data_IF_229821415072
#
_entry.id   IF_229821415072
#
_cell.length_a   1.000
_cell.length_b   1.000
_cell.length_c   1.000
_cell.angle_alpha   90.00
_cell.angle_beta   90.00
_cell.angle_gamma   90.00
#
_symmetry.space_group_name_H-M   'P 1'
#
loop_
_entity.id
_entity.type
_entity.pdbx_description
1 polymer ?
#
# COMPACT_ATOMS: atom_id res chain seq x y z
N UNK A 1 -21.76 1.29 29.88
CA UNK A 1 -22.30 1.53 28.63
C UNK A 1 -21.12 2.49 28.09
N UNK A 2 -20.39 2.40 26.82
CA UNK A 2 -19.41 3.37 26.19
C UNK A 2 -19.65 4.11 24.98
N UNK A 3 -19.10 5.39 25.09
CA UNK A 3 -19.77 6.12 24.10
C UNK A 3 -18.21 6.40 22.86
N UNK A 4 -18.89 6.13 21.74
CA UNK A 4 -18.16 6.45 20.52
C UNK A 4 -18.43 7.68 19.78
N UNK A 5 -17.46 8.89 19.94
CA UNK A 5 -18.22 9.89 18.59
C UNK A 5 -17.57 9.63 17.58
N UNK A 6 -18.10 9.54 16.47
CA UNK A 6 -18.28 9.41 14.79
C UNK A 6 -17.61 10.71 14.30
N UNK A 7 -17.07 11.06 13.21
CA UNK A 7 -17.16 11.72 12.37
C UNK A 7 -17.22 10.96 11.06
N UNK A 8 -18.24 11.06 9.79
CA UNK A 8 -17.53 10.77 8.44
C UNK A 8 -18.00 11.80 7.76
N UNK A 9 -17.05 12.07 6.72
CA UNK A 9 -16.66 12.68 5.56
C UNK A 9 -16.87 12.42 4.69
N UNK A 10 -17.87 13.14 3.34
CA UNK A 10 -18.64 12.56 2.21
C UNK A 10 -17.63 13.46 1.48
N UNK A 11 -17.41 12.76 0.17
CA UNK A 11 -16.35 13.27 -0.75
C UNK A 11 -17.12 14.72 -1.20
N UNK A 12 -16.16 15.55 -2.35
CA UNK A 12 -16.46 17.03 -2.61
C UNK A 12 -16.87 16.83 -4.05
N UNK A 13 -16.69 15.92 -4.94
CA UNK A 13 -16.46 15.51 -6.29
C UNK A 13 -18.55 15.47 -6.26
N UNK A 14 -18.79 15.92 -7.42
CA UNK A 14 -20.23 16.19 -7.91
C UNK A 14 -21.10 14.73 -7.65
N UNK A 15 -22.71 14.91 -7.38
CA UNK A 15 -22.69 13.38 -6.62
C UNK A 15 -22.34 12.62 -5.57
N UNK A 16 -21.28 13.37 -5.21
CA UNK A 16 -20.48 12.36 -3.89
C UNK A 16 -21.42 11.69 -2.46
N UNK A 17 -22.33 12.77 -2.61
CA UNK A 17 -23.40 12.76 -1.04
C UNK A 17 -24.76 11.75 -1.44
N UNK A 18 -25.21 11.09 -0.43
CA UNK A 18 -26.04 9.83 -0.23
C UNK A 18 -27.53 10.49 0.36
N UNK A 19 -28.86 9.78 -0.05
CA UNK A 19 -29.77 9.84 0.53
C UNK A 19 -30.43 8.55 1.19
N UNK A 20 -29.37 7.79 0.75
CA UNK A 20 -29.27 6.13 1.69
C UNK A 20 -29.11 6.09 2.47
N UNK A 21 -29.49 5.17 3.87
CA UNK A 21 -29.37 4.63 4.75
C UNK A 21 -28.07 4.54 5.64
N UNK A 22 -26.81 4.95 6.04
CA UNK A 22 -25.58 4.42 6.28
C UNK A 22 -25.66 4.19 7.58
N UNK A 23 -25.13 3.08 8.26
CA UNK A 23 -24.89 2.59 9.12
C UNK A 23 -23.68 2.01 9.36
N UNK A 24 -23.06 1.56 10.94
CA UNK A 24 -21.69 1.45 11.53
C UNK A 24 -22.17 0.75 12.26
N UNK A 25 -21.31 -0.38 12.24
CA UNK A 25 -20.59 -1.26 13.38
C UNK A 25 -19.00 -1.43 13.51
N UNK A 26 -18.72 -0.91 14.76
CA UNK A 26 -17.16 -1.04 15.33
C UNK A 26 -16.95 -2.24 15.58
N UNK A 27 -15.49 -3.02 15.44
CA UNK A 27 -15.38 -3.65 15.77
C UNK A 27 -13.43 -3.76 16.71
N UNK A 28 -13.74 -3.80 17.70
CA UNK A 28 -12.40 -4.04 18.71
C UNK A 28 -11.92 -5.50 19.22
N UNK A 29 -10.72 -5.26 20.30
CA UNK A 29 -10.12 -6.03 20.54
C UNK A 29 -11.27 -7.21 21.92
N UNK A 30 -11.78 -6.11 22.39
CA UNK A 30 -12.92 -6.79 23.48
C UNK A 30 -14.16 -6.93 22.92
N UNK A 31 -14.44 -7.38 21.70
CA UNK A 31 -15.72 -7.44 20.87
C UNK A 31 -16.52 -6.10 20.03
N UNK A 32 -17.48 -6.40 19.77
CA UNK A 32 -18.42 -5.63 18.33
C UNK A 32 -19.44 -4.83 19.12
N UNK A 33 -19.42 -3.34 18.48
CA UNK A 33 -20.93 -3.01 18.69
C UNK A 33 -21.99 -3.76 17.91
N UNK A 34 -23.18 -3.64 18.48
CA UNK A 34 -24.15 -3.80 17.23
C UNK A 34 -24.46 -2.72 16.37
N UNK A 35 -25.10 -2.89 15.26
CA UNK A 35 -25.11 -2.36 13.92
C UNK A 35 -25.39 -0.83 14.35
N UNK A 36 -25.65 0.36 14.00
CA UNK A 36 -26.14 1.26 14.43
C UNK A 36 -26.40 2.40 13.13
N UNK A 37 -27.43 2.56 12.96
CA UNK A 37 -27.74 3.94 11.97
C UNK A 37 -27.25 5.38 12.23
N UNK A 38 -26.41 5.34 11.68
CA UNK A 38 -25.94 7.06 11.26
C UNK A 38 -26.92 7.85 11.36
N UNK A 39 -27.71 8.66 12.07
CA UNK A 39 -28.30 9.86 11.86
C UNK A 39 -28.13 10.87 12.36
N UNK A 40 -28.42 12.00 12.08
CA UNK A 40 -28.75 13.37 12.85
C UNK A 40 -29.80 13.81 12.47
N UNK A 41 -30.33 15.40 12.79
CA UNK A 41 -31.63 15.94 12.14
C UNK A 41 -31.09 16.69 11.70
N UNK A 42 -31.76 16.64 10.18
CA UNK A 42 -31.36 17.49 9.16
C UNK A 42 -30.85 16.10 7.67
N UNK A 43 -29.58 16.66 7.10
CA UNK A 43 -29.46 15.88 5.63
C UNK A 43 -27.98 15.62 6.09
N UNK A 44 -28.09 14.36 6.48
CA UNK A 44 -27.01 13.49 6.47
C UNK A 44 -26.17 13.45 4.82
N UNK A 45 -25.03 13.16 4.55
CA UNK A 45 -23.90 12.48 4.15
C UNK A 45 -24.30 13.43 2.68
N UNK A 46 -24.55 14.86 3.06
CA UNK A 46 -24.28 15.96 1.47
C UNK A 46 -22.72 15.55 0.94
N UNK A 47 -23.01 15.99 -0.34
CA UNK A 47 -21.41 16.39 -1.04
C UNK A 47 -20.66 17.42 -0.50
N UNK A 48 -19.64 16.65 -0.06
CA UNK A 48 -18.02 18.08 0.95
C UNK A 48 -18.89 18.15 2.39
N UNK A 49 -19.81 16.95 3.30
CA UNK A 49 -19.91 17.52 4.28
C UNK A 49 -19.20 16.33 5.08
N UNK A 50 -19.29 16.87 6.29
CA UNK A 50 -18.22 16.60 7.47
C UNK A 50 -19.52 16.03 8.53
N UNK A 51 -20.32 14.87 8.73
CA UNK A 51 -21.30 14.74 10.04
C UNK A 51 -20.63 14.09 11.18
N UNK A 52 -21.53 14.50 12.29
CA UNK A 52 -20.65 13.96 13.62
C UNK A 52 -22.28 13.05 14.18
N UNK A 53 -21.70 11.97 14.79
CA UNK A 53 -22.55 10.84 15.61
C UNK A 53 -22.24 10.59 16.86
N UNK A 54 -23.16 9.96 17.36
CA UNK A 54 -22.73 9.01 18.43
C UNK A 54 -23.34 7.78 18.56
N UNK A 55 -22.39 6.55 18.70
CA UNK A 55 -22.53 5.08 18.78
C UNK A 55 -22.03 4.60 20.57
N UNK A 56 -23.77 4.10 20.80
CA UNK A 56 -23.33 3.83 22.41
C UNK A 56 -23.28 2.16 22.14
N UNK A 57 -22.22 1.68 23.30
CA UNK A 57 -22.18 0.17 23.16
C UNK A 57 -22.34 0.08 24.35
N UNK A 58 -22.96 -1.62 24.71
CA UNK A 58 -22.96 -1.64 25.91
C UNK A 58 -21.94 -2.07 27.23
N UNK A 59 -20.27 -2.52 26.33
CA UNK A 59 -19.24 -2.31 26.79
C UNK A 59 -18.16 -1.29 25.97
N UNK A 60 -17.10 -1.04 26.63
CA UNK A 60 -15.77 -0.85 25.98
C UNK A 60 -15.09 -1.51 24.92
N UNK A 61 -15.30 -1.42 23.59
CA UNK A 61 -14.41 -2.60 22.79
C UNK A 61 -13.25 -2.66 22.80
N UNK A 62 -12.59 -1.98 23.90
CA UNK A 62 -10.94 -2.14 23.65
C UNK A 62 -10.43 -1.19 22.40
N UNK A 63 -9.07 -2.06 22.51
CA UNK A 63 -8.50 -1.35 20.34
C UNK A 63 -9.38 -1.85 19.43
N UNK A 64 -9.68 -0.51 19.10
CA UNK A 64 -10.49 -0.34 17.43
C UNK A 64 -9.39 -0.99 16.34
N UNK A 65 -10.38 -2.19 15.72
CA UNK A 65 -9.26 -3.01 14.74
C UNK A 65 -10.17 -2.79 12.98
N UNK A 66 -11.21 -2.83 13.20
CA UNK A 66 -12.16 -2.60 11.96
C UNK A 66 -13.39 -1.66 12.02
N UNK A 67 -13.79 -1.00 11.23
CA UNK A 67 -14.80 -0.62 11.36
C UNK A 67 -15.82 -0.73 9.88
N UNK A 68 -17.31 -1.30 10.06
CA UNK A 68 -17.91 -1.63 8.72
C UNK A 68 -19.25 -0.59 8.48
N UNK A 69 -19.12 0.19 7.19
CA UNK A 69 -20.33 0.82 6.70
C UNK A 69 -20.92 0.10 6.20
N UNK A 70 -22.35 -0.17 6.34
CA UNK A 70 -23.15 -0.69 5.72
C UNK A 70 -24.39 0.22 4.59
N UNK A 71 -24.28 0.40 3.26
CA UNK A 71 -25.03 1.13 2.96
C UNK A 71 -26.94 0.09 2.69
N UNK A 72 -27.15 1.06 2.89
CA UNK A 72 -28.69 0.68 2.75
C UNK A 72 -30.00 1.09 2.04
N UNK A 73 -30.71 1.04 1.69
CA UNK A 73 -32.13 1.18 1.05
C UNK A 73 -32.60 2.60 2.34
N UNK A 74 -32.82 3.35 1.67
CA UNK A 74 -33.59 4.60 2.42
C UNK A 74 -35.17 4.33 1.80
N UNK A 75 -35.89 3.41 2.78
CA UNK A 75 -37.37 3.54 2.11
C UNK A 75 -37.81 3.59 0.89
N UNK A 76 -38.35 4.27 -0.02
CA UNK A 76 -39.04 4.03 -1.46
C UNK A 76 -37.81 4.97 -2.06
N UNK A 77 -37.01 5.59 -1.88
CA UNK A 77 -36.09 6.37 -2.66
C UNK A 77 -34.81 5.90 -4.11
N UNK A 78 -34.58 6.06 -4.66
CA UNK A 78 -33.94 5.06 -5.89
C UNK A 78 -32.86 5.17 -5.18
N UNK A 79 -31.81 4.25 -5.25
CA UNK A 79 -30.31 3.78 -5.26
C UNK A 79 -29.33 5.08 -5.33
N UNK A 80 -28.86 5.13 -4.86
CA UNK A 80 -27.73 6.22 -5.53
C UNK A 80 -25.91 5.95 -4.83
N UNK A 81 -25.17 6.35 -5.22
CA UNK A 81 -23.75 5.79 -5.21
C UNK A 81 -23.42 7.14 -3.73
N UNK A 82 -22.68 6.59 -3.13
CA UNK A 82 -22.19 7.12 -1.99
C UNK A 82 -20.71 7.59 -2.01
N UNK A 83 -19.67 8.39 -2.18
CA UNK A 83 -18.30 8.44 -1.86
C UNK A 83 -18.00 9.03 -0.83
N UNK A 84 -17.29 8.30 0.04
CA UNK A 84 -16.65 8.08 1.69
C UNK A 84 -15.54 8.83 1.46
N UNK A 85 -14.51 9.88 2.09
CA UNK A 85 -13.41 10.34 2.37
C UNK A 85 -12.84 9.35 3.51
N UNK A 86 -13.22 9.41 4.40
CA UNK A 86 -12.61 8.87 6.11
C UNK A 86 -13.96 8.76 6.99
N UNK A 87 -13.60 7.97 7.67
CA UNK A 87 -14.17 7.68 9.29
C UNK A 87 -13.32 7.92 10.17
N UNK A 88 -14.00 9.19 11.35
CA UNK A 88 -12.74 9.17 12.50
C UNK A 88 -13.89 8.73 13.42
N UNK A 89 -12.95 7.99 14.28
CA UNK A 89 -14.40 7.43 15.87
C UNK A 89 -13.08 8.04 17.11
N UNK A 90 -13.91 8.87 18.29
CA UNK A 90 -12.99 8.67 19.50
C UNK A 90 -13.85 8.19 20.23
N UNK A 91 -12.85 7.39 21.20
CA UNK A 91 -12.97 6.20 21.89
C UNK A 91 -13.71 6.85 23.29
N UNK A 92 -14.30 6.25 24.58
CA UNK A 92 -14.35 6.65 25.42
C UNK A 92 -12.83 6.84 26.49
N UNK A 93 -11.61 6.61 26.07
CA UNK A 93 -10.48 7.06 26.23
C UNK A 93 -9.57 8.18 26.08
N UNK A 94 -10.27 8.86 24.82
CA UNK A 94 -10.03 10.02 23.98
C UNK A 94 -9.16 9.29 23.20
N UNK A 95 -8.81 8.10 22.98
CA UNK A 95 -7.79 7.97 21.74
C UNK A 95 -8.60 8.24 20.04
N UNK A 96 -7.93 9.11 19.19
CA UNK A 96 -8.97 8.89 18.24
C UNK A 96 -8.37 8.16 16.85
N UNK A 97 -8.95 7.38 16.00
CA UNK A 97 -8.96 6.41 14.79
C UNK A 97 -9.52 6.67 14.09
N UNK A 98 -8.06 6.29 12.98
CA UNK A 98 -8.61 7.13 11.48
C UNK A 98 -8.63 6.33 10.50
N UNK A 99 -9.68 5.86 9.90
CA UNK A 99 -10.20 4.33 9.08
C UNK A 99 -10.71 5.49 7.34
N UNK A 100 -9.54 5.66 6.71
CA UNK A 100 -9.72 6.27 5.26
C UNK A 100 -10.34 5.36 4.19
N UNK A 101 -11.68 5.54 3.36
CA UNK A 101 -12.03 5.08 2.70
C UNK A 101 -11.96 5.07 0.93
N UNK A 102 -11.97 6.52 1.10
CA UNK A 102 -11.55 7.14 -0.25
C UNK A 102 -12.42 6.23 -1.37
N UNK A 103 -13.63 6.11 -1.59
CA UNK A 103 -14.17 5.33 -2.08
C UNK A 103 -15.32 5.44 -2.32
N UNK A 104 -16.15 5.19 -3.50
CA UNK A 104 -17.64 5.10 -3.74
C UNK A 104 -18.25 3.96 -3.28
N UNK A 105 -19.47 3.55 -2.67
CA UNK A 105 -20.54 2.59 -2.81
C UNK A 105 -21.70 2.85 -3.51
N UNK A 106 -21.23 2.02 -4.83
CA UNK A 106 -22.65 2.21 -5.42
C UNK A 106 -23.53 1.07 -5.25
N UNK A 107 -22.83 -0.10 -4.58
CA UNK A 107 -24.24 -0.79 -3.85
C UNK A 107 -24.62 -0.78 -2.28
N UNK A 108 -25.74 -1.53 -2.44
CA UNK A 108 -26.46 -2.01 -1.31
C UNK A 108 -25.17 -2.98 -0.03
N UNK A 109 -23.97 -2.65 0.03
CA UNK A 109 -22.79 -3.32 0.62
C UNK A 109 -22.55 -3.16 2.04
N UNK A 110 -21.06 -4.03 2.04
CA UNK A 110 -20.76 -3.85 3.35
C UNK A 110 -19.28 -3.40 3.51
N UNK A 111 -19.01 -2.19 3.29
CA UNK A 111 -17.37 -1.72 3.00
C UNK A 111 -17.04 -2.21 4.44
N UNK A 112 -15.63 -2.77 4.65
CA UNK A 112 -14.78 -3.06 6.19
C UNK A 112 -13.55 -2.40 5.82
N UNK A 113 -13.17 -1.13 6.33
CA UNK A 113 -12.38 -0.32 6.72
C UNK A 113 -11.28 -0.53 7.72
N UNK A 114 -10.04 -1.00 7.51
CA UNK A 114 -9.21 -0.83 8.23
C UNK A 114 -8.72 0.64 9.21
N UNK A 115 -8.50 0.70 10.88
CA UNK A 115 -7.65 1.53 10.55
C UNK A 115 -6.51 2.06 9.69
N UNK A 116 -6.36 3.09 8.85
CA UNK A 116 -5.30 3.38 8.13
C UNK A 116 -4.25 3.32 9.74
N UNK A 117 -3.06 2.63 9.84
CA UNK A 117 -2.18 2.99 11.06
C UNK A 117 -1.59 4.31 10.54
N UNK A 118 -2.33 4.79 11.30
CA UNK A 118 -1.60 6.24 11.72
C UNK A 118 -0.22 6.19 11.95
N UNK A 119 0.33 5.05 12.43
CA UNK A 119 1.70 4.98 12.20
C UNK A 119 2.55 5.00 10.57
N UNK A 120 1.79 4.74 9.78
CA UNK A 120 2.58 4.95 8.42
C UNK A 120 2.60 6.54 7.99
N UNK A 121 1.40 6.92 8.20
CA UNK A 121 1.39 8.82 8.02
C UNK A 121 1.95 9.62 9.38
N UNK A 122 2.51 8.77 10.39
CA UNK A 122 3.46 9.50 11.29
C UNK A 122 4.77 9.43 11.41
N UNK A 123 5.11 8.25 11.00
CA UNK A 123 6.75 7.66 10.84
C UNK A 123 7.38 7.60 9.37
N UNK A 124 6.19 7.66 8.74
CA UNK A 124 7.16 7.58 6.95
C UNK A 124 8.36 8.55 6.63
N UNK A 125 8.08 9.75 7.05
CA UNK A 125 9.48 10.32 7.23
C UNK A 125 10.80 9.52 7.92
N UNK A 126 10.53 8.94 8.78
CA UNK A 126 11.72 8.24 9.32
C UNK A 126 12.30 6.62 8.37
N UNK A 127 14.06 7.40 8.89
CA UNK A 127 14.63 6.50 8.50
C UNK A 127 14.72 4.82 8.73
N UNK A 128 14.56 4.61 9.96
CA UNK A 128 13.91 3.55 10.47
C UNK A 128 12.82 2.66 10.03
N UNK A 129 11.83 2.98 9.65
CA UNK A 129 10.51 2.80 9.41
C UNK A 129 11.01 2.89 7.96
N UNK A 130 11.40 3.62 7.38
CA UNK A 130 11.87 3.26 5.85
C UNK A 130 12.46 1.48 5.52
N UNK A 131 13.66 1.76 6.21
CA UNK A 131 14.28 0.36 6.38
C UNK A 131 13.47 -0.62 6.58
N UNK A 132 12.55 -0.50 7.51
CA UNK A 132 11.52 -1.84 8.28
C UNK A 132 10.93 -2.25 6.94
N UNK A 133 10.11 -1.49 6.71
CA UNK A 133 9.47 -2.17 5.17
C UNK A 133 9.99 -2.84 4.00
N UNK A 134 10.90 -3.01 4.12
CA UNK A 134 12.18 -3.93 2.74
C UNK A 134 11.97 -5.46 3.78
N UNK A 135 11.72 -5.28 5.35
CA UNK A 135 11.86 -6.96 5.75
C UNK A 135 10.09 -7.07 6.10
N UNK A 136 9.15 -6.16 6.54
CA UNK A 136 8.18 -6.51 6.97
C UNK A 136 7.00 -5.48 6.16
N UNK A 137 7.43 -4.74 5.24
CA UNK A 137 6.32 -4.39 4.33
C UNK A 137 6.06 -4.89 3.32
N UNK A 138 5.42 -4.29 1.85
CA UNK A 138 4.71 -4.84 1.41
C UNK A 138 5.33 -5.97 0.15
N UNK A 139 6.82 -5.74 0.15
CA UNK A 139 7.29 -6.38 -0.69
C UNK A 139 8.98 -6.61 -0.47
N UNK A 140 8.60 -7.53 0.79
CA UNK A 140 9.96 -7.87 1.55
C UNK A 140 11.08 -8.55 0.73
N UNK A 141 10.78 -9.57 -1.06
CA UNK A 141 11.62 -10.02 -1.54
C UNK A 141 12.63 -9.37 -2.37
N UNK A 142 12.89 -8.10 -2.61
CA UNK A 142 13.81 -7.63 -3.09
C UNK A 142 15.50 -7.31 -2.91
N UNK A 143 15.20 -6.76 -1.44
CA UNK A 143 16.65 -6.98 -0.58
C UNK A 143 17.34 -7.78 -0.47
N UNK A 144 18.78 -7.49 -0.61
CA UNK A 144 19.87 -8.80 -0.38
C UNK A 144 20.52 -7.95 0.27
N UNK A 145 21.73 -8.73 0.76
CA UNK A 145 22.83 -8.45 1.36
C UNK A 145 23.79 -8.37 0.27
N UNK A 146 24.77 -7.38 0.18
CA UNK A 146 26.06 -6.72 -0.57
C UNK A 146 27.12 -7.49 -0.24
N UNK A 147 27.45 -8.22 -1.01
CA UNK A 147 29.11 -8.69 -0.67
C UNK A 147 29.90 -7.14 -1.16
N UNK A 148 29.95 -6.81 -2.40
CA UNK A 148 30.27 -5.66 -3.25
C UNK A 148 29.70 -4.15 -3.59
N UNK A 149 30.01 -3.16 -3.93
CA UNK A 149 29.19 -2.33 -4.07
C UNK A 149 29.33 -2.55 -5.48
N UNK A 150 28.35 -2.28 -6.11
CA UNK A 150 28.19 -2.31 -8.11
C UNK A 150 28.68 -1.31 -8.33
N UNK A 151 29.72 -1.60 -9.73
CA UNK A 151 30.22 0.11 -10.59
C UNK A 151 29.52 1.25 -10.56
N UNK A 152 28.44 0.70 -11.04
CA UNK A 152 26.98 1.87 -11.32
C UNK A 152 27.02 2.21 -9.96
N UNK A 153 27.25 2.07 -8.87
CA UNK A 153 27.07 3.15 -7.52
C UNK A 153 27.82 3.35 -6.84
N UNK A 154 28.62 4.60 -6.85
CA UNK A 154 30.06 4.73 -6.65
C UNK A 154 30.17 5.25 -5.03
N UNK A 155 29.11 4.72 -4.39
CA UNK A 155 29.39 4.99 -3.10
C UNK A 155 30.51 4.50 -2.70
N UNK A 156 31.14 6.05 -1.53
CA UNK A 156 32.86 5.67 -1.14
C UNK A 156 32.48 5.19 0.69
N UNK A 157 33.06 5.32 0.99
CA UNK A 157 33.43 5.30 2.56
C UNK A 157 32.98 6.62 3.20
N UNK A 158 33.73 7.55 2.83
CA UNK A 158 33.69 9.09 3.49
C UNK A 158 32.33 8.97 3.16
N UNK A 159 31.72 9.18 2.02
CA UNK A 159 30.36 9.32 2.22
C UNK A 159 29.47 8.83 3.21
N UNK A 160 29.19 7.49 3.73
CA UNK A 160 28.37 6.65 4.51
C UNK A 160 28.94 6.23 6.02
N UNK A 161 30.11 6.83 6.00
CA UNK A 161 30.80 6.50 7.32
C UNK A 161 29.91 6.85 8.67
N UNK A 162 29.44 8.49 8.36
CA UNK A 162 28.36 8.76 9.44
C UNK A 162 27.52 8.24 9.83
N UNK A 163 27.49 6.99 9.14
CA UNK A 163 26.00 6.15 9.40
C UNK A 163 26.54 4.68 9.80
N UNK A 164 27.20 4.58 9.98
CA UNK A 164 28.40 3.32 9.81
C UNK A 164 28.92 2.82 11.20
N UNK A 165 28.85 3.96 12.02
CA UNK A 165 29.21 3.98 13.60
C UNK A 165 30.34 3.93 14.11
N UNK A 166 31.24 4.08 14.68
CA UNK A 166 32.51 4.45 15.46
C UNK A 166 33.55 2.75 15.21
N UNK A 167 34.54 3.31 14.76
CA UNK A 167 35.67 1.93 14.53
C UNK A 167 35.12 1.13 13.56
N UNK A 168 34.81 1.24 12.37
CA UNK A 168 34.22 0.76 11.30
C UNK A 168 34.26 1.36 10.13
N UNK A 169 34.13 0.64 8.65
CA UNK A 169 33.94 1.93 7.02
C UNK A 169 33.50 0.55 6.83
N UNK A 170 33.32 1.22 5.32
CA UNK A 170 32.14 0.52 4.51
C UNK A 170 32.57 -1.01 4.38
N UNK A 171 34.16 -0.96 3.78
CA UNK A 171 34.36 -2.23 3.62
C UNK A 171 34.71 -3.50 4.40
N UNK A 172 34.83 -3.02 6.40
CA UNK A 172 34.54 -3.84 6.90
C UNK A 172 33.32 -4.48 7.32
N UNK A 173 32.29 -3.51 6.89
CA UNK A 173 30.46 -3.88 7.24
C UNK A 173 30.21 -5.05 5.92
N UNK A 174 30.56 -4.63 4.89
CA UNK A 174 30.28 -5.19 3.74
C UNK A 174 30.79 -6.54 4.10
N UNK A 175 32.07 -6.99 4.63
CA UNK A 175 32.55 -8.63 4.54
C UNK A 175 32.12 -9.17 6.11
N UNK A 176 31.35 -8.20 7.71
CA UNK A 176 30.68 -8.42 8.11
C UNK A 176 29.08 -9.19 8.05
N UNK A 177 29.16 -8.40 6.58
CA UNK A 177 27.46 -8.97 6.02
C UNK A 177 26.46 -8.08 6.47
N UNK A 178 26.60 -6.64 6.79
CA UNK A 178 25.85 -5.74 7.68
C UNK A 178 25.30 -4.74 6.52
N UNK A 179 25.91 -4.58 5.30
CA UNK A 179 25.77 -4.06 3.87
C UNK A 179 25.08 -4.65 3.29
N UNK A 180 23.35 -4.11 2.61
CA UNK A 180 22.11 -4.56 2.12
C UNK A 180 21.82 -3.74 0.98
N UNK A 181 21.37 -4.13 -0.53
CA UNK A 181 20.84 -3.65 -1.24
C UNK A 181 19.71 -3.58 -1.59
N UNK A 182 19.05 -2.81 -1.93
CA UNK A 182 17.69 -2.67 -2.80
C UNK A 182 17.92 -2.35 -4.30
N UNK A 183 17.98 -2.94 -5.52
CA UNK A 183 18.70 -2.51 -6.70
C UNK A 183 17.19 -2.61 -7.70
N UNK A 184 16.61 -1.57 -7.76
CA UNK A 184 14.96 -1.42 -9.15
C UNK A 184 15.74 -1.37 -10.47
N UNK A 185 17.03 -2.35 -10.78
CA UNK A 185 17.36 -2.13 -12.44
C UNK A 185 16.05 -2.82 -13.41
N UNK A 186 15.37 -3.62 -12.77
CA UNK A 186 14.03 -3.86 -13.68
C UNK A 186 13.27 -2.73 -14.09
N UNK A 187 13.01 -1.49 -13.22
CA UNK A 187 12.50 -0.33 -14.21
C UNK A 187 12.94 0.39 -14.98
N UNK A 188 14.87 0.37 -15.49
CA UNK A 188 15.55 1.02 -16.41
C UNK A 188 14.91 0.65 -17.46
N UNK A 189 14.43 2.19 -18.11
CA UNK A 189 14.06 1.74 -19.58
C UNK A 189 12.97 1.98 -19.88
N UNK A 190 12.14 1.31 -18.58
CA UNK A 190 10.60 1.58 -18.73
C UNK A 190 10.31 3.24 -19.60
N UNK A 191 9.30 2.94 -20.15
CA UNK A 191 8.33 4.36 -21.36
C UNK A 191 7.71 4.92 -19.53
N UNK A 192 8.19 6.50 -20.03
CA UNK A 192 6.80 7.66 -19.21
C UNK A 192 5.39 7.01 -20.23
N UNK A 193 4.60 7.41 -19.72
CA UNK A 193 3.16 7.93 -20.09
C UNK A 193 2.80 9.63 -19.58
N UNK A 194 1.94 10.30 -20.59
CA UNK A 194 0.97 11.32 -20.13
C UNK A 194 -0.18 10.92 -19.49
N UNK A 195 -0.48 11.35 -18.26
CA UNK A 195 -1.30 10.94 -17.43
C UNK A 195 -2.52 12.30 -17.35
N UNK A 196 -3.30 12.54 -17.71
CA UNK A 196 -4.04 13.60 -17.88
C UNK A 196 -3.71 15.43 -18.25
N UNK A 197 -2.98 14.90 -19.41
CA UNK A 197 -2.05 16.17 -20.38
C UNK A 197 -0.49 16.79 -19.16
N UNK A 198 -0.07 15.55 -18.23
CA UNK A 198 1.15 15.66 -17.73
C UNK A 198 2.14 14.05 -18.24
N UNK A 199 2.96 14.80 -18.32
CA UNK A 199 4.06 13.93 -18.55
C UNK A 199 4.41 13.21 -17.04
N UNK A 200 4.75 12.29 -16.82
CA UNK A 200 4.28 11.16 -15.69
C UNK A 200 6.22 10.97 -15.66
N UNK A 201 6.97 10.64 -14.71
CA UNK A 201 8.10 9.96 -14.45
C UNK A 201 8.36 9.19 -13.14
N UNK A 202 9.96 8.44 -14.36
CA UNK A 202 10.29 7.73 -13.40
C UNK A 202 11.42 7.31 -12.96
N UNK A 203 11.86 6.57 -12.32
CA UNK A 203 13.50 6.32 -12.02
C UNK A 203 13.71 4.93 -11.33
N UNK A 204 14.85 4.49 -11.50
CA UNK A 204 15.54 3.16 -11.43
C UNK A 204 16.54 2.59 -10.12
N UNK A 205 16.21 3.23 -8.91
CA UNK A 205 17.14 3.28 -8.33
C UNK A 205 17.73 2.62 -7.18
N UNK A 206 19.08 2.54 -6.99
CA UNK A 206 20.04 1.49 -6.00
C UNK A 206 19.68 2.43 -4.44
N UNK A 207 19.38 1.16 -3.94
CA UNK A 207 19.77 2.18 -2.64
C UNK A 207 20.52 1.03 -1.63
N UNK A 208 21.11 1.85 -1.25
CA UNK A 208 21.94 0.91 0.42
C UNK A 208 21.66 0.85 1.56
N UNK A 209 21.51 -0.23 2.64
CA UNK A 209 21.06 -0.55 3.78
C UNK A 209 21.98 -0.52 4.64
N UNK A 210 21.91 -0.60 5.95
CA UNK A 210 22.74 -0.73 6.72
C UNK A 210 22.08 -1.37 8.11
N UNK A 211 22.42 -2.37 8.12
CA UNK A 211 21.59 -3.51 9.49
C UNK A 211 22.39 -3.19 10.92
N UNK A 212 22.64 -2.38 11.35
CA UNK A 212 23.25 -1.52 12.81
C UNK A 212 23.06 -2.26 13.74
N UNK A 213 24.02 -1.62 14.74
CA UNK A 213 24.04 -2.59 16.49
C UNK A 213 22.42 -2.75 17.00
N UNK A 214 22.01 -2.00 16.66
CA UNK A 214 20.59 -1.45 17.03
C UNK A 214 19.37 -2.33 16.49
N UNK A 215 19.81 -3.17 15.79
CA UNK A 215 19.13 -3.74 15.19
C UNK A 215 17.96 -3.49 14.21
N UNK A 216 18.38 -2.09 13.90
CA UNK A 216 17.19 -1.57 12.48
C UNK A 216 18.26 -1.68 11.57
N UNK A 217 17.58 -1.54 9.90
CA UNK A 217 17.81 -1.29 8.83
C UNK A 217 17.65 -0.26 8.49
N UNK A 218 18.84 0.47 8.21
CA UNK A 218 19.20 2.13 7.88
C UNK A 218 19.51 1.98 6.34
N UNK A 219 18.84 3.11 5.80
CA UNK A 219 18.96 3.55 4.61
C UNK A 219 20.04 4.31 4.53
N UNK A 220 21.61 4.56 3.82
CA UNK A 220 22.83 5.21 4.09
C UNK A 220 23.18 5.92 2.79
N UNK A 221 22.78 5.62 1.58
CA UNK A 221 22.51 6.31 0.28
C UNK A 221 21.91 5.52 -0.68
N UNK A 222 21.64 6.73 -1.67
CA UNK A 222 20.07 6.85 -2.42
C UNK A 222 20.90 6.93 -4.01
N UNK A 223 21.04 6.16 -4.77
CA UNK A 223 20.94 7.12 -6.27
C UNK A 223 19.77 6.47 -7.39
N UNK A 224 19.37 7.49 -7.44
CA UNK A 224 17.82 7.34 -8.64
C UNK A 224 18.19 6.94 -10.02
N UNK A 225 18.99 7.00 -10.32
CA UNK A 225 19.53 5.88 -11.71
C UNK A 225 20.22 5.05 -11.74
N UNK A 226 20.21 4.10 -12.69
CA UNK A 226 20.98 2.93 -12.73
C UNK A 226 22.41 3.61 -13.44
N UNK A 227 22.77 4.30 -13.88
CA UNK A 227 23.67 5.04 -14.48
C UNK A 227 24.46 6.15 -13.61
N UNK A 228 25.59 6.35 -13.80
CA UNK A 228 25.71 7.46 -12.21
C UNK A 228 26.20 8.58 -13.04
N UNK A 229 26.90 9.74 -12.70
CA UNK A 229 26.84 11.00 -13.53
C UNK A 229 26.76 12.39 -12.70
N UNK A 230 27.09 13.50 -13.20
CA UNK A 230 27.03 14.66 -12.08
C UNK A 230 25.55 15.21 -12.14
N UNK A 231 24.92 14.45 -13.15
CA UNK A 231 22.91 15.02 -13.00
C UNK A 231 22.56 13.76 -12.15
N UNK A 232 23.07 12.97 -11.47
CA UNK A 232 22.40 11.55 -10.86
C UNK A 232 23.18 11.25 -9.67
N UNK A 233 23.28 12.59 -8.80
CA UNK A 233 24.24 12.93 -7.43
C UNK A 233 23.36 11.18 -6.44
N UNK A 234 24.20 10.83 -5.59
CA UNK A 234 23.96 9.72 -4.58
C UNK A 234 23.61 10.97 -3.52
N UNK A 235 22.37 10.36 -2.96
CA UNK A 235 21.94 11.35 -1.94
C UNK A 235 21.89 10.69 -0.41
N UNK A 236 22.29 11.53 0.26
CA UNK A 236 22.87 11.00 1.97
C UNK A 236 21.70 11.35 3.02
N UNK A 237 21.67 10.78 4.06
CA UNK A 237 20.86 11.00 4.95
C UNK A 237 21.62 12.47 5.67
N UNK A 238 22.64 13.05 5.52
CA UNK A 238 23.05 14.27 6.05
C UNK A 238 22.54 15.66 4.54
N UNK A 239 21.95 15.06 3.70
CA UNK A 239 21.53 16.27 2.81
C UNK A 239 20.26 16.96 2.97
N UNK A 240 19.85 17.69 2.25
CA UNK A 240 19.04 18.55 2.83
C UNK A 240 17.54 17.86 3.27
N UNK A 241 16.88 17.98 4.99
CA UNK A 241 15.49 17.02 5.10
C UNK A 241 14.75 17.05 3.82
N UNK A 242 14.55 17.76 2.66
CA UNK A 242 13.77 17.66 1.50
C UNK A 242 14.32 16.82 0.32
N UNK A 243 15.52 16.92 0.31
CA UNK A 243 16.22 16.34 -1.07
C UNK A 243 16.77 14.84 -0.13
N UNK A 244 16.57 14.40 1.10
CA UNK A 244 16.88 12.94 1.43
C UNK A 244 15.54 12.14 1.34
N UNK A 245 14.28 13.35 1.75
CA UNK A 245 12.94 12.95 1.76
C UNK A 245 12.60 12.42 0.79
N UNK A 246 12.84 13.58 -0.31
CA UNK A 246 12.43 13.30 -1.99
C UNK A 246 13.18 11.59 -2.52
N UNK A 247 14.35 11.46 -2.60
CA UNK A 247 15.10 10.35 -2.62
C UNK A 247 14.14 9.37 -2.27
N UNK A 248 14.28 9.26 -0.76
CA UNK A 248 13.38 7.84 -0.25
C UNK A 248 11.76 7.91 -0.91
N UNK A 249 11.14 8.64 -1.22
CA UNK A 249 9.81 8.70 -1.78
C UNK A 249 9.99 8.10 -3.21
N UNK A 250 11.15 8.28 -4.05
CA UNK A 250 11.38 8.08 -4.88
C UNK A 250 11.59 6.27 -5.13
N UNK A 251 12.24 5.97 -4.41
CA UNK A 251 12.58 4.41 -3.55
C UNK A 251 11.07 3.96 -3.54
N UNK A 252 10.16 4.47 -2.54
CA UNK A 252 9.29 3.95 -2.20
C UNK A 252 8.00 3.89 -3.70
N UNK A 253 7.71 5.01 -4.50
CA UNK A 253 7.37 4.73 -5.89
C UNK A 253 8.06 3.47 -6.56
N UNK A 254 9.87 3.54 -6.73
CA UNK A 254 10.15 2.24 -7.38
C UNK A 254 9.62 0.88 -6.92
N UNK A 255 9.62 0.72 -5.38
CA UNK A 255 9.42 -0.61 -5.03
C UNK A 255 7.89 -0.74 -5.01
N UNK A 256 6.67 0.57 -5.12
CA UNK A 256 5.40 0.18 -5.34
C UNK A 256 5.00 -0.38 -7.09
N UNK A 257 6.06 -0.19 -8.06
CA UNK A 257 6.22 -0.95 -9.35
C UNK A 257 6.51 -1.96 -9.49
N UNK A 258 7.52 -2.04 -8.51
CA UNK A 258 8.22 -3.71 -8.52
C UNK A 258 7.40 -4.70 -7.69
N UNK A 259 6.81 -4.16 -6.43
CA UNK A 259 5.93 -5.14 -5.74
C UNK A 259 4.48 -5.16 -7.01
N UNK A 260 3.94 -3.99 -7.57
CA UNK A 260 2.29 -4.13 -8.10
C UNK A 260 2.40 -5.27 -9.50
N UNK A 261 3.75 -5.39 -10.21
CA UNK A 261 3.79 -5.64 -11.43
C UNK A 261 4.80 -7.15 -11.24
N UNK A 262 5.29 -7.07 -10.56
CA UNK A 262 6.01 -8.31 -10.31
C UNK A 262 6.30 -9.17 -9.13
N UNK A 263 5.68 -9.04 -7.64
CA UNK A 263 5.75 -9.65 -6.87
C UNK A 263 4.58 -9.88 -6.50
N UNK A 264 3.20 -8.79 -6.89
CA UNK A 264 2.20 -9.45 -6.93
C UNK A 264 1.46 -9.81 -8.61
N UNK A 265 1.23 -9.45 -9.09
CA UNK A 265 0.69 -9.73 -10.87
C UNK A 265 1.79 -10.92 -11.19
N UNK A 266 2.93 -10.56 -11.36
CA UNK A 266 3.75 -11.93 -12.01
C UNK A 266 3.71 -12.82 -11.41
N UNK A 267 4.43 -12.97 -10.68
CA UNK A 267 5.07 -14.17 -9.08
C UNK A 267 3.97 -14.70 -8.57
N UNK A 268 3.04 -14.38 -7.90
CA UNK A 268 1.81 -14.62 -7.69
C UNK A 268 0.54 -14.57 -8.60
N UNK A 269 0.11 -14.03 -9.25
CA UNK A 269 -1.05 -14.11 -10.10
C UNK A 269 -0.70 -15.06 -11.09
N UNK A 270 0.12 -14.77 -11.98
CA UNK A 270 0.15 -15.18 -13.32
C UNK A 270 0.91 -16.67 -13.39
N UNK A 271 1.70 -16.54 -12.73
CA UNK A 271 2.68 -17.80 -11.92
C UNK A 271 1.82 -19.13 -11.72
N UNK A 272 0.96 -18.26 -10.74
CA UNK A 272 0.06 -19.18 -9.67
C UNK A 272 -1.11 -19.95 -10.85
N UNK A 273 -1.77 -18.88 -12.01
CA UNK A 273 -2.66 -19.57 -12.76
C UNK A 273 -2.01 -20.91 -14.08
N UNK A 274 -0.33 -20.21 -14.27
CA UNK A 274 -0.05 -21.32 -15.01
C UNK A 274 0.03 -22.64 -14.27
N UNK A 275 0.17 -22.90 -13.20
CA UNK A 275 -0.20 -24.31 -12.33
C UNK A 275 -1.47 -24.14 -12.47
N UNK A 276 -2.56 -23.97 -12.44
CA UNK A 276 -3.46 -23.97 -12.23
C UNK A 276 -4.07 -25.14 -13.71
N UNK A 277 -3.88 -24.03 -14.63
CA UNK A 277 -4.28 -24.66 -16.04
C UNK A 277 -3.14 -25.91 -16.36
N UNK A 278 -1.93 -26.15 -15.79
CA UNK A 278 -0.98 -27.12 -16.37
C UNK A 278 -2.23 -28.74 -15.32
N UNK A 279 -2.24 -28.22 -14.26
CA UNK A 279 -3.02 -28.75 -12.94
C UNK A 279 -4.47 -29.90 -13.54
N UNK A 280 -5.66 -28.51 -14.41
CA UNK A 280 -6.41 -28.89 -14.79
C UNK A 280 -6.71 -29.47 -16.18
N UNK A 281 -5.44 -29.55 -16.78
CA UNK A 281 -5.59 -29.89 -18.62
C UNK A 281 -4.66 -31.41 -18.47
N UNK A 282 -3.96 -31.47 -17.24
CA UNK A 282 -3.33 -32.79 -17.38
C UNK A 282 -3.39 -33.63 -16.18
N UNK A 283 -3.61 -33.36 -14.80
CA UNK A 283 -3.92 -34.39 -13.74
C UNK A 283 -5.35 -34.99 -14.08
N UNK A 284 -6.30 -36.15 -13.85
CA UNK A 284 -7.43 -36.28 -13.77
C UNK A 284 -7.85 -36.18 -12.49
N UNK A 285 -8.88 -36.04 -12.13
CA UNK A 285 -9.88 -35.72 -10.42
C UNK A 285 -9.10 -36.67 -9.39
N UNK A 286 -8.82 -38.13 -9.70
CA UNK A 286 -8.43 -39.31 -8.71
C UNK A 286 -7.06 -39.59 -8.46
N UNK A 287 -6.10 -38.48 -9.61
CA UNK A 287 -4.70 -38.40 -9.58
C UNK A 287 -4.83 -37.43 -8.05
N UNK A 288 -3.60 -38.04 -7.38
CA UNK A 288 -3.33 -37.81 -5.91
C UNK A 288 -2.81 -35.91 -6.25
N UNK A 289 -1.81 -35.58 -6.99
CA UNK A 289 -1.71 -34.27 -6.98
C UNK A 289 -2.75 -33.45 -7.34
N UNK A 290 -3.69 -33.87 -8.12
CA UNK A 290 -5.59 -33.02 -8.45
C UNK A 290 -5.52 -32.79 -7.10
N UNK A 291 -5.85 -34.20 -6.30
CA UNK A 291 -6.70 -33.83 -4.77
C UNK A 291 -5.84 -32.97 -3.95
N UNK A 292 -4.63 -32.92 -4.13
CA UNK A 292 -3.26 -31.89 -3.29
C UNK A 292 -3.68 -30.68 -3.95
N UNK A 293 -3.48 -30.19 -5.11
CA UNK A 293 -3.42 -28.87 -5.54
C UNK A 293 -4.66 -28.35 -5.78
N UNK A 294 -6.27 -29.06 -6.30
CA UNK A 294 -7.44 -28.71 -6.56
C UNK A 294 -7.76 -27.16 -5.48
N UNK A 295 -7.62 -27.45 -4.26
CA UNK A 295 -8.32 -26.43 -3.27
C UNK A 295 -7.56 -25.09 -3.52
N UNK A 296 -5.81 -25.13 -3.72
CA UNK A 296 -4.91 -23.89 -3.79
C UNK A 296 -5.12 -23.57 -5.01
N UNK A 297 -6.07 -23.55 -6.19
CA UNK A 297 -6.03 -23.16 -7.15
C UNK A 297 -7.17 -22.41 -7.32
N UNK A 298 -8.30 -22.56 -6.33
CA UNK A 298 -9.66 -22.14 -6.44
C UNK A 298 -9.48 -20.21 -7.08
N UNK A 299 -10.22 -20.02 -8.05
CA UNK A 299 -10.45 -18.51 -8.23
C UNK A 299 -9.82 -18.01 -9.14
N UNK A 300 -8.25 -18.84 -8.98
CA UNK A 300 -7.13 -17.58 -9.36
C UNK A 300 -7.15 -17.50 -11.07
N UNK A 301 -7.74 -18.61 -11.93
CA UNK A 301 -8.01 -17.82 -13.51
C UNK A 301 -9.41 -17.46 -13.72
N UNK A 302 -10.30 -17.63 -12.58
CA UNK A 302 -11.51 -16.20 -12.20
C UNK A 302 -10.56 -14.98 -12.33
N UNK A 303 -10.18 -14.80 -11.21
CA UNK A 303 -9.91 -13.51 -10.69
C UNK A 303 -8.74 -12.59 -11.68
N UNK A 304 -7.66 -13.57 -12.26
CA UNK A 304 -7.01 -13.34 -13.79
C UNK A 304 -7.01 -12.94 -14.87
N UNK A 305 -8.34 -13.54 -15.13
CA UNK A 305 -9.16 -13.75 -16.49
C UNK A 305 -10.29 -11.86 -16.33
N UNK A 306 -10.74 -11.70 -14.78
CA UNK A 306 -11.50 -10.59 -14.23
C UNK A 306 -10.45 -9.30 -14.95
N UNK A 307 -9.16 -9.23 -14.10
CA UNK A 307 -8.28 -8.56 -14.07
C UNK A 307 -7.88 -7.69 -15.60
N UNK A 308 -7.48 -9.12 -16.53
CA UNK A 308 -7.20 -8.77 -17.83
C UNK A 308 -8.28 -7.95 -18.44
N UNK A 309 -9.59 -8.16 -17.75
CA UNK A 309 -11.06 -7.39 -18.52
C UNK A 309 -10.81 -6.31 -17.99
N UNK A 310 -10.89 -5.69 -16.79
CA UNK A 310 -11.13 -4.41 -16.52
C UNK A 310 -10.09 -3.55 -15.88
N UNK A 311 -8.52 -4.50 -15.43
CA UNK A 311 -7.44 -3.90 -14.83
C UNK A 311 -6.85 -3.36 -15.61
N UNK A 312 -6.34 -4.54 -16.63
CA UNK A 312 -5.22 -4.77 -17.59
C UNK A 312 -5.53 -4.34 -19.11
N UNK A 313 -6.48 -4.49 -19.02
CA UNK A 313 -7.04 -4.00 -20.56
C UNK A 313 -6.68 -2.47 -21.04
N UNK A 314 -6.81 -2.22 -22.00
CA UNK A 314 -6.16 -0.79 -22.79
C UNK A 314 -7.35 0.35 -21.92
N UNK A 315 -7.03 1.24 -21.41
CA UNK A 315 -7.67 2.21 -20.71
C UNK A 315 -8.51 1.65 -19.31
N UNK A 316 -7.88 0.18 -19.25
CA UNK A 316 -8.31 0.28 -17.80
C UNK A 316 -7.87 0.22 -16.58
N UNK A 317 -8.34 0.23 -15.20
CA UNK A 317 -8.27 0.64 -14.18
C UNK A 317 -6.34 0.83 -13.87
N UNK A 318 -5.70 0.40 -14.36
CA UNK A 318 -4.21 0.50 -14.07
C UNK A 318 -3.73 1.76 -14.88
N UNK A 319 -4.14 1.84 -16.30
CA UNK A 319 -3.85 3.08 -17.09
C UNK A 319 -4.25 4.29 -16.38
N UNK A 320 -5.34 4.46 -15.47
CA UNK A 320 -5.51 5.47 -14.91
C UNK A 320 -5.16 6.05 -13.16
N UNK A 321 -4.11 5.18 -13.30
CA UNK A 321 -3.38 5.34 -11.73
C UNK A 321 -2.19 4.78 -12.32
N UNK A 322 -1.62 4.45 -12.78
CA UNK A 322 -0.11 3.53 -13.62
C UNK A 322 0.35 4.03 -14.54
N UNK A 323 1.48 4.52 -14.60
CA UNK A 323 2.23 4.60 -16.26
C UNK A 323 2.67 3.05 -16.53
N UNK A 324 2.97 2.94 -17.81
CA UNK A 324 2.68 1.54 -18.95
C UNK A 324 3.18 0.26 -18.41
N UNK A 325 3.88 0.21 -17.42
CA UNK A 325 5.14 -1.17 -16.73
C UNK A 325 4.07 -1.86 -16.83
N UNK A 326 2.62 -2.08 -16.60
CA UNK A 326 1.89 -3.05 -16.60
C UNK A 326 1.06 -3.46 -18.14
N UNK A 327 1.10 -2.04 -19.22
CA UNK A 327 0.58 -3.08 -20.24
C UNK A 327 1.70 -3.33 -21.22
N UNK A 328 3.16 -3.28 -20.72
CA UNK A 328 3.91 -3.87 -21.96
C UNK A 328 4.51 -5.28 -22.21
N UNK A 329 3.99 -5.83 -20.83
CA UNK A 329 3.76 -7.68 -20.60
C UNK A 329 2.84 -8.26 -21.37
N UNK A 330 2.01 -7.31 -21.77
CA UNK A 330 0.51 -8.53 -22.14
C UNK A 330 0.03 -8.58 -23.37
N UNK A 331 0.48 -7.48 -24.14
CA UNK A 331 0.39 -7.26 -25.78
C UNK A 331 0.98 -8.75 -26.47
#
# INVERSE_FOLDING_TARGET
MATYKVKVATGTDFFSGTLDSISLTIVGTQGESHKQRLNHFGRDFATGAVDDYTVQCQQDLGELIIIRLHKEPHSFLPKDPWYCNYVQICAPNCRVYHFPAYQWMDGYETLSLREATEYVAEHWTEDSFFGYQYLNGINPGLIRRCMQIPDKFPVTDEMVAPFLGEGTCLQAELEKGNIYLADYRILDGIPTVELNGQKQHHCAPICLLHFGPDGNMMPIAIQLSQTPGPDCPIFLPNDSEWDWLLAKTWVRYAEFYSHEAVAHLLESHLIGEAFCLALLRNLPMCHPLYKLLIPHTRYNVQINSIGRALLLNKGGLSARVFPPACELYLS
#
